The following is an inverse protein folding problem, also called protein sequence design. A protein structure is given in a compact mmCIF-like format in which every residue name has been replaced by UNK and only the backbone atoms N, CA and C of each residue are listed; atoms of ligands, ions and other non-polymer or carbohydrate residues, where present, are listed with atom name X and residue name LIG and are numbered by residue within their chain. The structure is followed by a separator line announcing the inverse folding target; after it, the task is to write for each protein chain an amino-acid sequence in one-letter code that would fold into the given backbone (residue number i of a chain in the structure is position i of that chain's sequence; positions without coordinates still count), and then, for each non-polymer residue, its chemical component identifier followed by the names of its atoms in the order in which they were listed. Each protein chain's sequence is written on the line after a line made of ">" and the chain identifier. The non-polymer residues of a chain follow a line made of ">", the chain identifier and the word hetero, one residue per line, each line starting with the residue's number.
data_IF_826951736238
#
_entry.id   IF_826951736238
#
_cell.length_a   1.000
_cell.length_b   1.000
_cell.length_c   1.000
_cell.angle_alpha   90.00
_cell.angle_beta   90.00
_cell.angle_gamma   90.00
#
_symmetry.space_group_name_H-M   'P 1'
#
loop_
_entity.id
_entity.type
_entity.pdbx_description
1 polymer ?
#
# COMPACT_ATOMS: atom_id res chain seq x y z
N UNK A 1 4.95 16.15 -10.02
CA UNK A 1 3.95 16.12 -8.43
C UNK A 1 3.06 15.02 -8.94
N UNK A 2 2.18 15.03 -7.60
CA UNK A 2 1.73 13.80 -6.97
C UNK A 2 2.72 12.63 -5.78
N UNK A 3 1.94 11.88 -5.10
CA UNK A 3 2.47 11.28 -4.26
C UNK A 3 2.59 9.43 -4.39
N UNK A 4 3.11 9.30 -3.81
CA UNK A 4 2.97 7.41 -3.66
C UNK A 4 3.20 6.74 -2.38
N UNK A 5 2.15 5.24 -2.34
CA UNK A 5 2.03 4.79 -1.14
C UNK A 5 3.03 3.23 -0.96
N UNK A 6 3.37 2.43 -0.20
CA UNK A 6 3.19 1.26 -0.28
C UNK A 6 2.20 0.21 -0.47
N UNK A 7 1.46 -0.25 -1.42
CA UNK A 7 0.50 -1.19 -1.14
C UNK A 7 0.62 -2.71 -1.09
N UNK A 8 0.11 -2.15 0.23
CA UNK A 8 0.54 -3.92 0.68
C UNK A 8 -1.20 -4.83 0.63
N UNK A 9 -1.17 -6.59 0.40
CA UNK A 9 -1.72 -6.83 -0.83
C UNK A 9 -2.71 -7.54 0.38
N UNK A 10 -2.79 -8.01 1.34
CA UNK A 10 -3.31 -8.37 2.47
C UNK A 10 -2.92 -7.67 4.04
N UNK A 11 -4.51 -8.26 4.82
CA UNK A 11 -4.21 -7.87 6.37
C UNK A 11 -3.54 -9.18 7.11
N UNK A 12 -3.44 -10.63 6.37
CA UNK A 12 -3.22 -11.34 7.52
C UNK A 12 -2.28 -11.46 8.31
N UNK A 13 -0.84 -10.77 8.39
CA UNK A 13 -0.28 -10.54 9.13
C UNK A 13 0.00 -9.26 10.35
N UNK A 14 0.06 -9.97 11.63
CA UNK A 14 -0.23 -9.37 12.27
C UNK A 14 0.13 -8.13 12.64
N UNK A 15 1.61 -7.57 11.44
CA UNK A 15 1.57 -6.39 11.63
C UNK A 15 1.16 -5.58 10.64
N UNK A 16 0.33 -6.05 9.73
CA UNK A 16 -0.45 -5.33 8.69
C UNK A 16 -1.87 -5.25 9.87
N UNK A 17 -1.81 -5.65 10.76
CA UNK A 17 -2.98 -5.44 11.43
C UNK A 17 -2.30 -4.06 12.45
N UNK A 18 -1.40 -4.18 13.13
CA UNK A 18 -0.81 -3.32 13.75
C UNK A 18 -1.02 -1.91 13.46
N UNK A 19 -0.13 -1.98 12.33
CA UNK A 19 -0.11 -0.49 11.52
C UNK A 19 -1.38 -0.67 10.91
N UNK A 20 -2.31 -0.86 10.32
CA UNK A 20 -3.64 -0.21 10.74
C UNK A 20 -4.46 0.10 11.70
N UNK A 21 -4.61 -0.59 12.78
CA UNK A 21 -4.70 -0.24 14.11
C UNK A 21 -3.63 1.43 14.44
N UNK A 22 -2.91 1.38 14.06
CA UNK A 22 -1.78 2.16 14.33
C UNK A 22 -2.12 4.15 13.53
N UNK A 23 -3.32 3.58 12.47
CA UNK A 23 -3.58 4.47 11.81
C UNK A 23 -2.77 4.82 10.52
N UNK A 24 -1.45 4.21 10.69
CA UNK A 24 -0.48 4.12 9.38
C UNK A 24 -1.13 3.43 8.10
N UNK A 25 -1.73 2.66 7.80
CA UNK A 25 -2.45 2.30 6.62
C UNK A 25 -3.36 3.28 6.51
N UNK A 26 -4.07 3.68 5.24
CA UNK A 26 -5.06 4.14 4.92
C UNK A 26 -5.68 2.90 3.89
N UNK A 27 -7.11 3.15 4.01
CA UNK A 27 -7.96 1.95 3.14
C UNK A 27 -9.13 2.40 2.31
N UNK A 28 -8.13 3.15 0.62
CA UNK A 28 -8.83 3.63 -0.19
C UNK A 28 -9.99 2.96 -0.50
N UNK A 29 -11.10 3.89 -1.14
CA UNK A 29 -12.55 3.60 -1.77
C UNK A 29 -12.51 1.77 -2.41
N UNK A 30 -11.55 1.37 -3.00
CA UNK A 30 -11.61 0.43 -4.19
C UNK A 30 -10.98 -0.99 -2.74
N UNK A 31 -10.44 -0.60 -1.72
CA UNK A 31 -10.46 -1.77 -0.26
C UNK A 31 -8.89 -1.65 -0.83
N UNK A 32 -8.12 -1.45 -1.06
CA UNK A 32 -6.32 -0.83 -0.82
C UNK A 32 -5.89 -0.70 0.37
N UNK A 33 -4.98 -1.61 0.82
CA UNK A 33 -4.55 -1.23 2.01
C UNK A 33 -3.23 -0.09 1.58
N UNK A 34 -3.14 1.09 1.99
CA UNK A 34 -2.10 1.80 1.51
C UNK A 34 -1.59 2.31 2.65
N UNK A 35 0.16 2.01 3.22
CA UNK A 35 0.60 2.35 4.11
C UNK A 35 1.44 3.66 3.24
N UNK A 36 1.11 5.07 4.50
CA UNK A 36 1.47 6.19 4.43
C UNK A 36 2.83 5.98 5.07
N UNK A 37 3.84 6.27 4.17
CA UNK A 37 5.22 6.66 4.79
C UNK A 37 5.76 7.96 4.71
N UNK A 38 4.30 8.79 4.55
CA UNK A 38 4.64 10.23 4.42
C UNK A 38 5.00 10.90 3.86
N UNK A 39 4.95 10.22 2.55
CA UNK A 39 5.68 10.99 1.44
C UNK A 39 5.05 11.97 0.80
N UNK A 40 4.10 12.78 1.15
CA UNK A 40 3.04 13.83 0.90
C UNK A 40 3.91 15.44 1.36
N UNK A 41 4.26 15.13 2.69
CA UNK A 41 5.76 15.99 2.84
C UNK A 41 7.03 16.36 2.49
N UNK A 42 7.29 15.36 1.60
CA UNK A 42 8.88 15.16 1.03
C UNK A 42 8.50 15.84 -0.48
N UNK A 43 9.48 17.24 -0.85
CA UNK A 43 9.51 17.51 -1.78
C UNK A 43 10.56 17.08 -2.67
N UNK A 44 9.53 15.86 -3.07
CA UNK A 44 10.36 14.77 -3.54
C UNK A 44 9.36 14.72 -5.40
N UNK A 45 10.75 14.54 -6.55
CA UNK A 45 9.67 14.67 -7.76
C UNK A 45 9.10 12.84 -7.55
N UNK A 46 7.53 12.87 -8.31
CA UNK A 46 7.15 11.56 -8.63
C UNK A 46 7.48 9.90 -8.33
N UNK A 47 8.66 10.08 -9.16
CA UNK A 47 10.23 9.47 -9.52
C UNK A 47 10.52 8.39 -8.30
N UNK A 48 10.81 9.42 -7.47
CA UNK A 48 11.70 9.12 -6.78
C UNK A 48 10.93 9.03 -5.19
N UNK A 49 9.62 9.13 -5.40
CA UNK A 49 8.67 8.67 -3.88
C UNK A 49 8.35 7.19 -4.67
N UNK A 50 8.12 7.17 -5.57
CA UNK A 50 7.93 5.53 -6.07
C UNK A 50 8.97 4.82 -6.11
N UNK A 51 9.97 5.34 -5.96
CA UNK A 51 11.50 4.36 -5.60
C UNK A 51 11.87 3.88 -4.53
N UNK A 52 10.94 5.24 -3.43
CA UNK A 52 11.82 4.74 -2.33
C UNK A 52 10.18 3.89 -1.41
N UNK A 53 9.16 3.92 -1.84
CA UNK A 53 7.57 2.98 -1.80
C UNK A 53 8.26 1.71 -2.40
N UNK A 54 9.04 1.48 -3.27
CA UNK A 54 9.56 0.13 -4.16
C UNK A 54 10.67 -0.22 -3.02
N UNK A 55 11.07 0.37 -2.09
CA UNK A 55 12.32 0.08 -1.11
C UNK A 55 11.71 -0.76 -0.20
N UNK A 56 10.80 0.23 0.35
CA UNK A 56 10.06 -0.33 1.43
C UNK A 56 8.98 -1.26 1.57
N UNK A 57 8.39 -1.49 -0.13
CA UNK A 57 8.09 -2.89 -0.42
C UNK A 57 8.41 -4.26 0.17
N UNK A 58 10.07 -4.05 -0.87
CA UNK A 58 11.01 -5.04 -0.70
C UNK A 58 11.35 -5.07 0.66
N UNK A 59 11.73 -4.39 1.86
CA UNK A 59 12.11 -4.66 3.06
C UNK A 59 10.95 -4.70 3.75
N UNK A 60 9.22 -4.82 3.07
CA UNK A 60 8.42 -5.52 4.28
C UNK A 60 8.64 -7.03 4.10
N UNK A 61 8.90 -7.20 2.91
CA UNK A 61 8.88 -8.47 2.41
C UNK A 61 10.18 -9.00 2.83
N UNK A 62 11.42 -9.21 2.76
CA UNK A 62 12.24 -9.24 3.47
C UNK A 62 12.56 -9.30 4.99
N UNK A 63 11.79 -8.47 5.66
CA UNK A 63 11.67 -8.90 7.19
C UNK A 63 10.54 -9.02 7.88
N UNK A 64 9.45 -9.08 7.45
CA UNK A 64 8.14 -9.98 7.47
C UNK A 64 8.00 -11.00 6.64
N UNK A 65 7.67 -11.36 5.34
CA UNK A 65 7.26 -11.92 4.42
C UNK A 65 5.99 -11.09 4.00
N UNK A 66 5.92 -10.05 4.09
CA UNK A 66 4.47 -9.04 3.80
C UNK A 66 4.67 -8.45 2.11
N UNK A 67 3.58 -9.49 1.12
CA UNK A 67 3.53 -8.96 -0.10
C UNK A 67 3.23 -7.28 -0.09
N UNK A 68 4.14 -7.01 -0.66
CA UNK A 68 3.29 -5.25 -1.11
C UNK A 68 3.99 -5.21 -2.16
N UNK A 69 3.45 -3.66 -2.74
CA UNK A 69 3.65 -2.96 -3.85
C UNK A 69 3.67 -1.84 -4.08
N UNK A 70 4.31 -0.62 -4.98
CA UNK A 70 3.85 0.51 -4.96
C UNK A 70 2.85 1.03 -5.61
N UNK A 71 1.96 2.05 -5.28
CA UNK A 71 1.21 2.72 -5.60
C UNK A 71 1.11 4.20 -5.77
N UNK A 72 0.85 4.65 -6.93
CA UNK A 72 0.95 6.17 -7.37
C UNK A 72 0.31 7.05 -7.91
N UNK A 73 -0.15 8.25 -7.19
CA UNK A 73 -0.86 9.18 -8.08
C UNK A 73 -0.62 10.21 -8.72
N UNK A 74 -0.57 10.71 -10.05
CA UNK A 74 0.12 11.66 -10.24
C UNK A 74 -0.39 13.08 -10.36
N UNK A 75 -0.02 14.03 -10.02
CA UNK A 75 -0.56 15.52 -9.64
C UNK A 75 -1.40 15.84 -8.64
N UNK A 76 -1.88 14.44 -8.20
CA UNK A 76 -2.56 14.38 -7.07
C UNK A 76 -2.04 13.79 -5.49
N UNK A 77 -2.09 14.53 -4.21
CA UNK A 77 -1.80 13.92 -3.01
C UNK A 77 -3.41 13.34 -2.34
N UNK A 78 -3.86 12.23 -3.15
CA UNK A 78 -5.70 11.51 -2.66
C UNK A 78 -5.37 10.52 -3.57
N UNK A 79 -5.27 9.29 -2.35
CA UNK A 79 -5.37 7.78 -2.36
C UNK A 79 -6.52 7.21 -2.93
N UNK A 80 -7.36 8.20 -3.30
CA UNK A 80 -8.75 7.79 -3.57
C UNK A 80 -8.35 7.92 -5.31
N UNK A 81 -7.85 8.55 -5.72
CA UNK A 81 -8.12 8.49 -7.18
C UNK A 81 -7.50 8.15 -8.19
N UNK A 82 -7.40 8.08 -9.54
CA UNK A 82 -7.04 6.81 -10.27
C UNK A 82 -5.56 6.80 -10.21
N UNK A 83 -5.18 5.85 -9.63
CA UNK A 83 -3.78 5.42 -9.89
C UNK A 83 -2.58 5.80 -11.02
N UNK A 84 -1.63 6.63 -11.43
CA UNK A 84 -0.91 6.48 -12.38
C UNK A 84 -0.10 5.49 -12.67
N UNK A 85 -0.01 4.89 -11.56
CA UNK A 85 0.71 3.03 -11.57
C UNK A 85 0.92 2.46 -10.27
N UNK A 86 0.36 1.37 -10.61
CA UNK A 86 0.52 0.44 -9.79
C UNK A 86 1.13 -0.90 -9.75
N UNK A 87 1.76 -1.77 -8.91
CA UNK A 87 2.33 -2.86 -9.08
C UNK A 87 1.05 -4.03 -9.13
N UNK A 88 1.85 -4.70 -10.39
CA UNK A 88 1.09 -5.80 -10.70
C UNK A 88 0.75 -6.57 -9.86
N UNK A 89 -0.33 -7.37 -9.16
CA UNK A 89 -0.10 -8.44 -8.23
C UNK A 89 0.14 -9.57 -9.45
N UNK A 90 1.38 -10.25 -9.03
CA UNK A 90 1.81 -11.82 -9.75
C UNK A 90 0.10 -12.38 -9.06
N UNK A 91 -0.17 -13.50 -10.53
CA UNK A 91 -1.32 -14.06 -10.80
C UNK A 91 -2.10 -14.35 -9.98
N UNK A 92 -3.65 -14.45 -9.89
CA UNK A 92 -4.27 -14.63 -9.05
C UNK A 92 -4.22 -14.86 -7.27
N UNK A 93 -3.88 -13.36 -6.93
CA UNK A 93 -3.66 -12.97 -5.25
C UNK A 93 -5.50 -12.96 -5.45
N UNK A 94 -6.33 -14.00 -4.72
CA UNK A 94 -7.67 -13.91 -4.48
C UNK A 94 -7.74 -12.47 -4.12
N UNK A 95 -8.35 -11.29 -4.25
CA UNK A 95 -8.90 -10.24 -3.46
C UNK A 95 -9.23 -10.57 -2.40
N UNK A 96 -8.78 -10.98 -1.16
CA UNK A 96 -8.94 -11.73 0.07
C UNK A 96 -9.77 -10.76 0.78
N UNK A 97 -10.68 -9.77 0.46
CA UNK A 97 -11.58 -9.42 1.29
C UNK A 97 -12.77 -10.41 1.05
N UNK A 98 -12.54 -12.01 1.43
CA UNK A 98 -13.15 -13.39 2.08
C UNK A 98 -12.05 -13.04 3.43
N UNK A 99 -13.04 -12.30 4.82
CA UNK A 99 -13.21 -12.54 5.82
C UNK A 99 -14.10 -13.63 5.17
N UNK A 100 -13.15 -14.63 6.35
CA UNK A 100 -14.01 -15.57 6.54
C UNK A 100 -15.01 -15.58 7.47
N UNK A 101 -16.19 -15.32 7.19
CA UNK A 101 -16.85 -15.35 8.54
C UNK A 101 -16.49 -16.34 10.16
N UNK A 102 -16.28 -15.95 10.83
CA UNK A 102 -15.85 -16.88 11.85
C UNK A 102 -17.07 -16.86 12.63
N UNK A 103 -18.18 -17.59 11.81
CA UNK A 103 -19.34 -17.65 13.00
C UNK A 103 -19.07 -18.32 14.05
N UNK A 104 -19.51 -17.28 15.36
CA UNK A 104 -19.05 -18.03 16.64
C UNK A 104 -20.39 -19.08 17.31
#
# INVERSE_FOLDING_TARGET
>A
FGNAWVWIHDNQSQVVRALLQAGMIKVNKEGRYLLDVNLASVDWPLRRKEAFASHVAGWLKHRFDIEAGRYSVRGKDDYDAIPSYETPLKDQHPFYNHTVNVDW
#
